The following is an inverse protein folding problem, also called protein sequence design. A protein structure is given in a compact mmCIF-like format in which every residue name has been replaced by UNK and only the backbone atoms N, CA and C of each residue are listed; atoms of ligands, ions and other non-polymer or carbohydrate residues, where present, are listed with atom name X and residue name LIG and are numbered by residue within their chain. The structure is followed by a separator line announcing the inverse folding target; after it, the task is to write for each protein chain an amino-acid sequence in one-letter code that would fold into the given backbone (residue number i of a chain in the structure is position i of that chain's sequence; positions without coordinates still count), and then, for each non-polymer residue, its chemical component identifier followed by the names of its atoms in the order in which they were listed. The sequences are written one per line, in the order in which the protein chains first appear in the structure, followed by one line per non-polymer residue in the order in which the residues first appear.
data_IF_199729830904
#
_entry.id   IF_199729830904
#
_cell.length_a   1.000
_cell.length_b   1.000
_cell.length_c   1.000
_cell.angle_alpha   90.00
_cell.angle_beta   90.00
_cell.angle_gamma   90.00
#
_symmetry.space_group_name_H-M   'P 1'
#
loop_
_entity.id
_entity.type
_entity.pdbx_description
1 polymer ?
#
# COMPACT_ATOMS: atom_id res chain seq x y z
N UNK A 1 -13.84 -3.57 13.55
CA UNK A 1 -14.84 -2.25 13.34
C UNK A 1 -15.80 -2.04 11.76
N UNK A 2 -16.49 -1.86 12.56
CA UNK A 2 -18.10 -1.44 11.79
C UNK A 2 -17.57 -0.18 10.52
N UNK A 3 -16.84 -0.84 9.39
CA UNK A 3 -16.37 0.84 8.29
C UNK A 3 -17.67 1.09 7.77
N UNK A 4 -17.38 2.82 7.77
CA UNK A 4 -18.19 3.21 7.85
C UNK A 4 -18.03 3.89 5.68
N UNK A 5 -17.04 4.07 5.94
CA UNK A 5 -16.63 4.89 4.33
C UNK A 5 -16.73 4.03 3.01
N UNK A 6 -16.81 4.19 1.97
CA UNK A 6 -17.60 4.11 0.54
C UNK A 6 -16.12 2.74 0.26
N UNK A 7 -15.29 3.07 0.88
CA UNK A 7 -13.86 2.40 0.06
C UNK A 7 -14.16 0.63 1.12
N UNK A 8 -14.64 0.87 2.52
CA UNK A 8 -15.08 -0.18 3.28
C UNK A 8 -15.26 -1.52 2.85
N UNK A 9 -15.98 -1.32 1.85
CA UNK A 9 -17.14 -2.83 1.15
C UNK A 9 -16.24 -3.44 0.41
N UNK A 10 -15.44 -2.53 -0.50
CA UNK A 10 -14.12 -2.86 -1.23
C UNK A 10 -12.74 -3.52 -0.62
N UNK A 11 -12.80 -3.17 0.41
CA UNK A 11 -11.33 -3.77 1.43
C UNK A 11 -11.97 -5.39 2.23
N UNK A 12 -10.86 -6.20 1.94
CA UNK A 12 -10.88 -7.23 2.52
C UNK A 12 -8.92 -7.44 3.28
N UNK A 13 -9.29 -7.89 4.52
CA UNK A 13 -8.09 -7.98 5.33
C UNK A 13 -7.77 -9.81 5.25
N UNK A 14 -6.68 -9.96 4.85
CA UNK A 14 -6.33 -10.94 4.99
C UNK A 14 -5.91 -11.36 6.88
N UNK A 15 -6.56 -12.42 7.31
CA UNK A 15 -6.67 -12.79 8.96
C UNK A 15 -7.66 -12.37 9.76
N UNK A 16 -8.45 -11.65 8.55
CA UNK A 16 -10.22 -10.89 9.49
C UNK A 16 -10.79 -11.97 9.60
N UNK A 17 -11.69 -12.14 10.63
CA UNK A 17 -12.69 -13.05 11.05
C UNK A 17 -13.75 -12.95 9.90
N UNK A 18 -14.09 -14.50 9.26
CA UNK A 18 -15.23 -14.24 8.32
C UNK A 18 -14.61 -14.13 7.21
N UNK A 19 -13.12 -14.11 6.34
CA UNK A 19 -12.83 -13.75 5.47
C UNK A 19 -12.41 -14.89 4.57
N UNK A 20 -12.54 -15.61 3.30
CA UNK A 20 -12.38 -16.89 2.60
C UNK A 20 -10.28 -16.31 1.71
N UNK A 21 -9.55 -16.57 2.77
CA UNK A 21 -8.77 -16.84 2.34
C UNK A 21 -7.63 -17.24 0.81
N UNK A 22 -8.85 -18.49 1.11
CA UNK A 22 -8.07 -18.99 -0.23
C UNK A 22 -8.76 -18.29 -1.85
N UNK A 23 -10.18 -18.03 -1.49
CA UNK A 23 -10.32 -17.14 -2.52
C UNK A 23 -10.28 -15.98 -3.09
N UNK A 24 -9.55 -14.95 -1.91
CA UNK A 24 -8.74 -14.21 -2.33
C UNK A 24 -7.43 -14.26 -2.58
N UNK A 25 -7.04 -15.43 -2.95
CA UNK A 25 -5.23 -15.89 -3.23
C UNK A 25 -6.07 -16.17 -4.49
N UNK A 26 -6.74 -16.92 -4.97
CA UNK A 26 -7.24 -17.60 -6.01
C UNK A 26 -7.83 -16.05 -7.09
N UNK A 27 -7.96 -15.39 -6.46
CA UNK A 27 -8.56 -14.06 -7.04
C UNK A 27 -7.22 -13.54 -7.33
N UNK A 28 -6.12 -12.78 -6.66
CA UNK A 28 -4.94 -12.70 -6.52
C UNK A 28 -3.91 -12.96 -7.55
N UNK A 29 -3.85 -14.69 -7.93
CA UNK A 29 -3.02 -15.18 -8.83
C UNK A 29 -3.93 -15.37 -10.00
N UNK A 30 -5.48 -15.24 -10.07
CA UNK A 30 -6.02 -14.66 -12.01
C UNK A 30 -5.77 -13.66 -12.52
N UNK A 31 -5.78 -12.59 -11.16
CA UNK A 31 -5.34 -11.27 -11.67
C UNK A 31 -4.11 -11.29 -12.26
N UNK A 32 -3.23 -11.57 -11.69
CA UNK A 32 -1.68 -11.62 -12.07
C UNK A 32 -1.51 -12.14 -13.45
N UNK A 33 -1.85 -13.66 -13.69
CA UNK A 33 -1.83 -14.07 -14.82
C UNK A 33 -2.70 -13.51 -16.02
N UNK A 34 -3.50 -12.80 -16.06
CA UNK A 34 -4.44 -12.55 -16.67
C UNK A 34 -3.94 -11.04 -17.56
N UNK A 35 -3.19 -10.43 -16.08
CA UNK A 35 -2.17 -9.16 -16.36
C UNK A 35 -1.07 -9.13 -17.21
N UNK A 36 -0.66 -10.67 -17.27
CA UNK A 36 0.79 -11.07 -17.37
C UNK A 36 1.56 -10.33 -18.92
N UNK A 37 0.42 -9.62 -19.62
CA UNK A 37 1.05 -9.15 -20.79
C UNK A 37 0.56 -8.20 -21.06
N UNK A 38 0.42 -7.37 -19.90
CA UNK A 38 -0.11 -5.93 -19.82
C UNK A 38 1.36 -5.15 -19.99
N UNK A 39 1.99 -4.15 -20.02
CA UNK A 39 3.34 -3.27 -19.92
C UNK A 39 3.21 -2.48 -18.36
N UNK A 40 4.22 -2.73 -17.36
CA UNK A 40 3.85 -2.42 -16.26
C UNK A 40 5.16 -1.19 -15.77
N UNK A 41 4.94 -0.62 -14.91
CA UNK A 41 5.61 0.32 -14.24
C UNK A 41 5.96 0.49 -12.93
N UNK A 42 6.53 0.57 -12.19
CA UNK A 42 6.67 1.00 -10.64
C UNK A 42 7.48 2.32 -10.33
N UNK A 43 7.38 2.31 -8.78
CA UNK A 43 8.02 3.76 -8.77
C UNK A 43 8.04 3.16 -7.01
N UNK A 44 9.13 3.88 -6.32
CA UNK A 44 9.53 3.79 -4.93
C UNK A 44 8.96 4.79 -4.23
N UNK A 45 8.51 4.68 -2.43
CA UNK A 45 8.35 5.79 -2.33
C UNK A 45 8.73 5.65 -0.72
N UNK A 46 9.14 6.40 0.08
CA UNK A 46 9.54 6.63 1.66
C UNK A 46 8.40 6.37 2.38
N UNK A 47 7.54 5.17 3.24
CA UNK A 47 7.07 5.97 4.74
C UNK A 47 7.67 5.83 5.84
N UNK A 48 7.00 7.23 6.25
CA UNK A 48 7.85 7.39 7.41
C UNK A 48 9.66 8.36 7.67
N UNK A 49 9.41 9.30 8.48
CA UNK A 49 10.42 9.94 7.79
C UNK A 49 11.63 9.99 9.40
N UNK A 50 11.76 9.13 10.33
CA UNK A 50 12.25 9.03 11.46
C UNK A 50 13.67 8.10 11.17
N UNK A 51 14.28 8.53 11.88
CA UNK A 51 15.45 7.18 12.17
C UNK A 51 14.95 5.74 12.73
N UNK A 52 13.77 6.29 13.69
CA UNK A 52 13.35 4.97 14.15
C UNK A 52 12.16 4.03 13.54
N UNK A 53 11.82 4.43 12.66
CA UNK A 53 10.96 4.15 11.58
C UNK A 53 10.70 4.96 10.10
N UNK A 54 11.41 3.61 9.04
CA UNK A 54 11.19 4.43 7.81
C UNK A 54 11.25 3.38 7.14
N UNK A 55 10.16 3.35 6.62
CA UNK A 55 9.56 1.79 5.90
C UNK A 55 10.11 2.24 4.07
N UNK A 56 10.01 1.32 3.08
CA UNK A 56 10.48 1.60 1.66
C UNK A 56 9.04 0.58 1.27
N UNK A 57 8.26 1.62 0.03
CA UNK A 57 7.13 1.29 -0.34
C UNK A 57 6.84 1.00 -2.04
N UNK A 58 6.81 0.15 -2.87
CA UNK A 58 6.69 -0.08 -3.84
C UNK A 58 5.23 -0.07 -4.71
N UNK A 59 4.85 0.44 -5.05
CA UNK A 59 3.33 0.25 -6.41
C UNK A 59 4.08 0.13 -7.75
N UNK A 60 3.62 -0.96 -8.35
CA UNK A 60 3.19 -1.85 -9.47
C UNK A 60 2.08 -1.31 -10.16
N UNK A 61 2.06 -0.59 -11.07
CA UNK A 61 0.81 -0.62 -11.95
C UNK A 61 0.54 -0.86 -13.16
N UNK A 62 0.15 -1.01 -14.28
CA UNK A 62 0.16 -0.98 -15.80
C UNK A 62 0.25 0.61 -16.01
N UNK A 63 1.00 0.94 -17.48
CA UNK A 63 1.49 1.80 -17.84
C UNK A 63 0.11 2.96 -17.94
N UNK A 64 -0.53 2.57 -18.57
CA UNK A 64 -1.62 2.89 -18.79
C UNK A 64 -2.58 3.78 -17.74
N UNK A 65 -2.01 3.49 -16.53
CA UNK A 65 -2.31 4.67 -15.42
C UNK A 65 -1.19 5.23 -14.59
N UNK A 66 -0.35 5.38 -15.56
CA UNK A 66 0.94 6.47 -14.80
C UNK A 66 0.37 7.43 -14.27
N UNK A 67 -0.69 8.03 -14.24
CA UNK A 67 -1.04 9.10 -13.23
C UNK A 67 -1.38 8.52 -12.25
N UNK A 68 -2.01 7.94 -11.86
CA UNK A 68 -2.27 6.85 -10.43
C UNK A 68 -1.33 7.21 -9.87
N UNK A 69 0.06 6.56 -10.47
CA UNK A 69 1.47 6.16 -10.14
C UNK A 69 2.27 7.66 -9.56
N UNK A 70 1.95 8.52 -10.81
CA UNK A 70 2.71 9.62 -9.94
C UNK A 70 1.70 10.55 -8.77
N UNK A 71 0.42 10.13 -9.17
CA UNK A 71 -0.13 11.11 -8.04
C UNK A 71 -0.35 10.23 -6.46
N UNK A 72 0.45 9.19 -6.27
CA UNK A 72 0.43 8.62 -5.28
C UNK A 72 2.01 8.83 -4.96
N UNK A 73 3.11 8.96 -5.79
CA UNK A 73 4.39 8.63 -5.67
C UNK A 73 4.65 10.88 -4.77
N UNK A 74 3.61 11.73 -5.49
CA UNK A 74 3.75 12.64 -4.62
C UNK A 74 2.98 13.54 -3.55
N UNK A 75 2.77 12.44 -2.96
CA UNK A 75 1.74 12.31 -1.59
C UNK A 75 2.68 11.46 -0.71
N UNK A 76 3.74 10.91 -1.26
CA UNK A 76 4.92 10.24 -0.22
C UNK A 76 6.22 10.96 -0.64
N UNK A 77 7.12 10.17 -0.25
CA UNK A 77 8.48 10.77 -0.16
C UNK A 77 9.48 10.24 -1.28
N UNK A 78 9.83 10.63 -2.69
CA UNK A 78 10.35 9.83 -3.62
C UNK A 78 11.65 9.25 -2.78
N UNK A 79 12.34 8.04 -3.96
CA UNK A 79 13.46 7.59 -3.26
C UNK A 79 14.44 8.14 -3.86
N UNK A 80 15.01 9.04 -3.52
CA UNK A 80 16.12 9.55 -4.23
C UNK A 80 17.28 9.81 -3.18
N UNK A 81 18.45 9.79 -3.82
CA UNK A 81 19.44 9.80 -2.99
C UNK A 81 19.84 10.31 -1.43
N UNK A 82 19.25 11.59 -1.43
CA UNK A 82 19.36 12.00 0.13
C UNK A 82 18.26 11.20 0.97
N UNK A 83 17.47 10.56 0.52
CA UNK A 83 16.15 9.80 1.18
C UNK A 83 16.97 8.56 1.34
N UNK A 84 17.97 7.88 0.44
CA UNK A 84 18.32 6.97 0.61
C UNK A 84 19.30 6.72 1.38
N UNK A 85 20.01 7.29 1.65
CA UNK A 85 21.00 8.27 2.79
C UNK A 85 20.34 7.73 4.39
N UNK A 86 19.26 8.54 4.37
CA UNK A 86 18.50 8.60 5.51
C UNK A 86 17.87 7.51 5.75
N UNK A 87 17.17 6.38 4.94
CA UNK A 87 16.89 4.93 4.89
C UNK A 87 17.76 4.10 5.70
N UNK A 88 19.17 4.03 4.48
CA UNK A 88 20.14 3.54 5.44
C UNK A 88 20.44 3.62 7.08
N UNK A 89 20.72 4.90 6.97
CA UNK A 89 20.69 5.29 8.75
C UNK A 89 19.53 5.06 9.55
N UNK A 90 18.49 4.44 9.40
CA UNK A 90 17.18 4.57 10.27
C UNK A 90 17.36 2.58 10.58
N UNK A 91 16.41 2.87 11.61
CA UNK A 91 16.16 1.33 12.62
C UNK A 91 16.19 0.43 11.49
N UNK A 92 16.76 -0.75 11.45
CA UNK A 92 16.67 -1.86 10.58
C UNK A 92 15.35 -2.47 10.92
N UNK A 93 14.39 -2.49 9.82
CA UNK A 93 13.10 -3.46 9.94
C UNK A 93 13.40 -4.57 9.31
N UNK A 94 13.43 -5.82 9.83
CA UNK A 94 14.26 -7.25 9.28
C UNK A 94 12.66 -7.63 8.13
N UNK A 95 11.55 -7.33 8.19
CA UNK A 95 10.17 -7.01 7.66
C UNK A 95 10.45 -7.27 5.88
N UNK A 96 11.29 -6.16 5.75
CA UNK A 96 11.39 -5.56 4.53
C UNK A 96 10.54 -4.83 3.98
N UNK A 97 10.47 -4.67 2.73
CA UNK A 97 9.47 -3.03 2.16
C UNK A 97 7.80 -3.54 2.04
N UNK A 98 7.33 -2.81 1.66
CA UNK A 98 5.40 -2.80 1.33
C UNK A 98 5.43 -2.89 0.16
N UNK A 99 4.69 -3.74 -0.17
CA UNK A 99 4.34 -3.69 -1.96
C UNK A 99 2.78 -3.84 -2.17
N UNK A 100 2.96 -2.97 -3.08
CA UNK A 100 1.28 -2.90 -3.40
C UNK A 100 1.17 -3.40 -5.19
N UNK A 101 0.79 -4.19 -5.73
CA UNK A 101 -0.11 -4.44 -6.84
C UNK A 101 -1.54 -4.16 -6.75
N UNK A 102 -1.32 -3.29 -8.60
CA UNK A 102 -2.33 -2.59 -8.71
C UNK A 102 -3.14 -2.93 -10.32
N UNK A 103 -4.41 -3.12 -10.65
CA UNK A 103 -4.69 -3.50 -12.07
C UNK A 103 -5.87 -2.58 -11.69
N UNK A 104 -5.90 -1.37 -12.50
CA UNK A 104 -7.47 -0.84 -11.88
C UNK A 104 -8.54 -1.18 -13.27
N UNK A 105 -8.07 -1.52 -14.38
CA UNK A 105 -8.94 -2.32 -15.53
C UNK A 105 -9.39 -4.21 -14.89
N UNK A 106 -8.90 -4.71 -14.01
CA UNK A 106 -9.18 -5.80 -14.04
C UNK A 106 -10.66 -6.25 -13.37
N UNK A 107 -11.41 -6.63 -13.64
CA UNK A 107 -12.92 -6.99 -13.64
C UNK A 107 -12.62 -7.97 -12.45
N UNK A 108 -12.91 -7.76 -11.32
CA UNK A 108 -13.36 -8.89 -10.41
C UNK A 108 -14.76 -9.73 -9.99
N UNK A 109 -14.94 -10.19 -10.25
CA UNK A 109 -16.69 -10.93 -10.48
C UNK A 109 -17.11 -10.99 -8.89
N UNK A 110 -18.50 -10.42 -9.03
CA UNK A 110 -19.22 -10.15 -7.82
C UNK A 110 -18.56 -8.47 -6.99
N UNK A 111 -17.64 -8.00 -7.30
CA UNK A 111 -16.99 -6.81 -6.88
C UNK A 111 -17.21 -5.53 -8.27
N UNK A 112 -18.20 -5.44 -8.51
CA UNK A 112 -18.38 -4.16 -9.27
C UNK A 112 -17.65 -3.03 -9.08
N UNK A 113 -16.78 -2.33 -7.87
CA UNK A 113 -16.49 -1.45 -7.61
C UNK A 113 -14.93 -1.55 -7.54
N UNK A 114 -14.96 -3.19 -7.64
CA UNK A 114 -13.26 -3.40 -7.35
C UNK A 114 -12.94 -4.04 -6.22
N UNK A 115 -11.87 -4.76 -5.83
CA UNK A 115 -11.58 -5.20 -4.61
C UNK A 115 -10.05 -4.61 -4.47
N UNK A 116 -9.86 -4.32 -2.89
CA UNK A 116 -8.78 -4.07 -2.58
C UNK A 116 -8.13 -5.17 -1.26
N UNK A 117 -7.50 -6.52 -1.56
CA UNK A 117 -6.88 -7.41 -0.97
C UNK A 117 -5.98 -6.89 -0.35
N UNK A 118 -5.66 -6.99 1.39
CA UNK A 118 -4.72 -6.74 2.05
C UNK A 118 -3.73 -7.74 3.12
N UNK A 119 -2.73 -8.26 3.17
CA UNK A 119 -1.98 -8.84 3.95
C UNK A 119 -0.79 -8.12 4.49
N UNK A 120 -1.33 -7.62 6.12
CA UNK A 120 -0.71 -7.15 6.65
C UNK A 120 0.77 -8.19 6.90
N UNK A 121 0.58 -9.22 7.32
CA UNK A 121 1.42 -10.01 7.73
C UNK A 121 2.94 -10.18 6.76
N UNK A 122 2.74 -9.94 5.35
CA UNK A 122 3.46 -10.21 4.06
C UNK A 122 3.70 -8.59 3.38
N UNK A 123 3.29 -7.60 4.18
CA UNK A 123 3.29 -6.23 4.15
C UNK A 123 2.82 -5.96 2.49
N UNK A 124 1.59 -6.44 1.95
CA UNK A 124 1.50 -6.51 0.70
C UNK A 124 0.14 -6.16 0.80
N UNK A 125 -0.47 -5.65 -0.81
CA UNK A 125 -1.51 -5.40 -1.12
C UNK A 125 -2.26 -5.58 -2.60
N UNK A 126 -3.11 -6.04 -2.97
CA UNK A 126 -3.76 -5.63 -4.40
C UNK A 126 -4.93 -5.04 -4.59
N UNK A 127 -4.98 -4.21 -5.37
CA UNK A 127 -5.93 -3.17 -5.32
C UNK A 127 -6.31 -3.69 -7.14
N UNK A 128 -7.15 -4.27 -7.49
CA UNK A 128 -8.42 -4.58 -8.68
C UNK A 128 -9.63 -3.60 -8.95
N UNK A 129 -9.42 -2.82 -9.92
CA UNK A 129 -10.90 -2.66 -10.78
C UNK A 129 -11.33 -0.91 -9.72
N UNK A 130 -10.14 -0.21 -9.60
CA UNK A 130 -9.68 0.95 -8.40
C UNK A 130 -9.32 1.73 -9.34
N UNK A 131 -9.83 2.71 -9.43
CA UNK A 131 -8.88 3.88 -10.53
C UNK A 131 -8.72 4.79 -9.28
N UNK A 132 -9.44 4.81 -8.27
CA UNK A 132 -9.21 5.84 -6.82
C UNK A 132 -7.92 5.71 -6.58
N UNK A 133 -6.96 6.66 -6.79
CA UNK A 133 -5.38 6.53 -6.69
C UNK A 133 -5.41 6.98 -4.94
N UNK A 134 -6.49 7.54 -4.11
CA UNK A 134 -6.51 7.51 -2.64
C UNK A 134 -6.99 5.96 -1.84
N UNK A 135 -7.24 4.89 -2.64
CA UNK A 135 -7.22 3.71 -2.18
C UNK A 135 -5.20 3.00 -2.23
N UNK A 136 -4.90 3.86 -3.07
CA UNK A 136 -3.49 2.95 -3.54
C UNK A 136 -2.71 4.07 -1.60
N UNK A 137 -2.56 5.23 -1.86
CA UNK A 137 -2.37 6.01 -1.03
C UNK A 137 -2.64 5.41 0.69
N UNK A 138 -4.09 5.38 0.76
CA UNK A 138 -4.65 5.20 2.13
C UNK A 138 -3.98 3.32 2.30
N UNK A 139 -4.11 2.64 1.13
CA UNK A 139 -3.66 1.50 1.53
C UNK A 139 -2.18 1.18 2.03
N UNK A 140 -1.00 2.12 1.50
CA UNK A 140 0.27 1.89 1.77
C UNK A 140 0.21 2.31 3.28
N UNK A 141 -0.54 3.61 3.72
CA UNK A 141 -0.62 3.95 4.92
C UNK A 141 -1.06 2.46 5.64
N UNK A 142 -2.33 2.13 5.61
CA UNK A 142 -2.39 1.20 6.26
C UNK A 142 -1.50 0.07 6.59
N UNK A 143 -0.65 -0.42 5.16
CA UNK A 143 0.48 -1.61 5.81
C UNK A 143 1.27 -1.12 6.62
N UNK A 144 2.15 0.45 6.31
CA UNK A 144 2.68 1.33 7.52
C UNK A 144 2.65 1.22 8.58
N UNK A 145 1.34 1.53 8.76
CA UNK A 145 0.63 1.11 10.43
C UNK A 145 0.77 0.03 10.33
N UNK A 146 0.27 -1.21 10.36
CA UNK A 146 0.41 -2.19 10.75
C UNK A 146 1.87 -2.78 10.74
N UNK A 147 2.46 -2.54 10.25
CA UNK A 147 4.41 -2.78 10.29
C UNK A 147 4.53 -2.12 11.56
N UNK A 148 4.27 -0.51 11.88
CA UNK A 148 4.76 0.31 12.69
C UNK A 148 4.53 -0.05 14.13
N UNK A 149 2.81 -1.10 14.34
CA UNK A 149 2.40 -1.27 15.38
C UNK A 149 3.18 -2.66 16.04
N UNK A 150 3.66 -3.68 14.61
CA UNK A 150 4.01 -4.67 15.01
C UNK A 150 5.87 -4.14 15.76
N UNK A 151 6.18 -3.58 15.44
CA UNK A 151 7.43 -2.57 16.05
C UNK A 151 7.10 -1.92 17.45
N UNK A 152 5.65 -1.91 17.77
CA UNK A 152 5.43 -1.17 19.54
C UNK A 152 5.49 0.22 18.69
N UNK A 153 4.92 1.32 17.51
CA UNK A 153 4.66 2.46 17.47
C UNK A 153 3.35 2.26 17.42
N UNK A 154 3.08 3.69 17.71
CA UNK A 154 1.41 3.68 17.35
C UNK A 154 1.16 4.38 16.42
N UNK A 155 0.37 4.02 15.24
CA UNK A 155 0.32 4.96 13.84
C UNK A 155 -1.29 5.83 14.52
N UNK A 156 -1.16 7.21 13.89
CA UNK A 156 -1.53 8.12 14.33
C UNK A 156 -1.75 9.13 12.75
N UNK A 157 -3.39 9.32 12.76
CA UNK A 157 -3.87 9.86 11.53
C UNK A 157 -3.93 11.57 11.25
N UNK A 158 -2.83 11.76 11.36
CA UNK A 158 -2.91 13.69 11.91
C UNK A 158 -1.58 14.20 11.07
N UNK A 159 -1.37 15.74 10.65
CA UNK A 159 -0.36 16.05 10.64
C UNK A 159 0.18 16.55 12.26
N UNK A 160 1.77 16.59 11.85
CA UNK A 160 2.54 16.79 13.07
C UNK A 160 4.14 18.03 13.13
N UNK A 161 3.99 18.94 13.57
CA UNK A 161 4.93 20.08 13.36
C UNK A 161 5.75 19.78 15.01
N UNK A 162 7.12 19.85 14.86
CA UNK A 162 8.06 20.46 15.74
C UNK A 162 8.63 21.46 15.82
N UNK A 163 8.02 22.94 16.27
CA UNK A 163 8.78 23.90 17.06
C UNK A 163 9.93 23.90 18.12
N UNK A 164 11.03 24.45 17.55
CA UNK A 164 12.05 24.86 19.06
C UNK A 164 11.66 26.16 19.29
N UNK A 165 11.02 26.09 19.93
CA UNK A 165 10.60 27.56 20.84
C UNK A 165 12.61 27.84 21.44
N UNK A 166 12.90 29.16 20.98
CA UNK A 166 14.18 30.10 21.76
C UNK A 166 13.76 30.46 23.51
#
# INVERSE_FOLDING_TARGET
GKTTGRYAKARRIIGDEGINEVELCDIARDAVYDSRHKEWISAQAIVGLDEAFTARAHLMIPKEHASILYSWAINFQFFNEEVKAFYRGSKEIPEGDIFIYSDPDYVVEGHPGGLAIFDPAHNCAMILGMRYFGEHKKGTLTLGWSLANRYGYVACHGGMKRYNLK
#
